data_IF_236898846698
#
_entry.id   IF_236898846698
#
_cell.length_a   1.000
_cell.length_b   1.000
_cell.length_c   1.000
_cell.angle_alpha   90.00
_cell.angle_beta   90.00
_cell.angle_gamma   90.00
#
_symmetry.space_group_name_H-M   'P 1'
#
loop_
_entity.id
_entity.type
_entity.pdbx_description
1 polymer ?
#
# COMPACT_ATOMS: atom_id res chain seq x y z
N UNK A 1 41.52 -19.61 -17.24
CA UNK A 1 40.85 -18.92 -17.25
C UNK A 1 39.62 -19.75 -17.42
N UNK A 2 38.98 -20.48 -15.84
CA UNK A 2 38.12 -21.45 -16.11
C UNK A 2 36.54 -21.04 -16.01
N UNK A 3 35.95 -20.90 -17.25
CA UNK A 3 34.33 -21.27 -17.17
C UNK A 3 33.41 -21.60 -16.27
N UNK A 4 33.36 -21.40 -15.38
CA UNK A 4 32.23 -21.97 -14.15
C UNK A 4 30.91 -21.87 -14.40
N UNK A 5 30.50 -23.21 -15.27
CA UNK A 5 29.46 -23.89 -16.07
C UNK A 5 28.57 -23.20 -14.77
N UNK A 6 27.50 -22.45 -14.66
CA UNK A 6 26.49 -22.42 -13.62
C UNK A 6 25.64 -23.89 -14.22
N UNK A 7 25.56 -24.83 -13.18
CA UNK A 7 24.66 -25.76 -13.35
C UNK A 7 23.44 -25.40 -12.77
N UNK A 8 22.27 -24.97 -13.96
CA UNK A 8 20.87 -24.65 -13.72
C UNK A 8 20.07 -26.05 -13.46
N UNK A 9 20.47 -26.65 -12.31
CA UNK A 9 19.68 -27.68 -11.71
C UNK A 9 18.08 -27.50 -11.33
N UNK A 10 16.88 -27.46 -12.50
CA UNK A 10 15.95 -26.96 -11.99
C UNK A 10 15.53 -27.50 -10.66
N UNK A 11 14.90 -26.68 -9.88
CA UNK A 11 14.70 -27.39 -8.45
C UNK A 11 13.73 -28.52 -8.29
N UNK A 12 14.21 -29.40 -7.65
CA UNK A 12 13.07 -30.46 -7.77
C UNK A 12 11.70 -30.16 -7.86
N UNK A 13 10.23 -30.58 -8.35
CA UNK A 13 8.68 -30.30 -8.56
C UNK A 13 8.48 -30.51 -7.55
N UNK A 14 7.40 -29.51 -6.94
CA UNK A 14 6.79 -29.11 -5.70
C UNK A 14 7.65 -28.99 -4.73
N UNK A 15 9.42 -28.84 -4.93
CA UNK A 15 9.82 -27.90 -4.06
C UNK A 15 9.63 -26.58 -3.71
N UNK A 16 9.86 -26.07 -2.29
CA UNK A 16 9.36 -24.81 -2.11
C UNK A 16 10.15 -23.79 -3.01
N UNK A 17 11.72 -23.86 -3.20
CA UNK A 17 11.42 -23.10 -4.54
C UNK A 17 11.30 -23.20 -5.98
N UNK A 18 10.36 -24.26 -6.29
CA UNK A 18 9.96 -24.55 -7.29
C UNK A 18 9.12 -24.15 -7.38
N UNK A 19 7.80 -24.03 -6.52
CA UNK A 19 6.69 -23.30 -5.99
C UNK A 19 6.69 -21.74 -6.18
N UNK A 20 8.03 -21.19 -5.47
CA UNK A 20 7.95 -19.66 -5.68
C UNK A 20 8.50 -19.74 -7.04
N UNK A 21 8.94 -20.06 -7.78
CA UNK A 21 10.14 -19.75 -9.58
C UNK A 21 8.50 -19.70 -10.52
N UNK A 22 7.28 -21.05 -9.78
CA UNK A 22 6.28 -21.45 -10.70
C UNK A 22 5.09 -21.01 -10.60
N UNK A 23 5.11 -20.03 -9.32
CA UNK A 23 3.41 -19.70 -8.77
C UNK A 23 2.71 -19.16 -9.40
N UNK A 24 3.37 -17.86 -10.21
CA UNK A 24 1.97 -17.52 -11.24
C UNK A 24 1.42 -18.49 -12.55
N UNK A 25 2.01 -19.73 -12.68
CA UNK A 25 2.24 -20.58 -13.98
C UNK A 25 0.58 -21.83 -13.32
N UNK A 26 0.95 -22.13 -11.59
CA UNK A 26 0.40 -22.60 -11.31
C UNK A 26 -0.42 -22.12 -10.55
N UNK A 27 -0.63 -21.15 -10.61
CA UNK A 27 -1.91 -20.13 -9.87
C UNK A 27 -2.93 -20.26 -11.20
N UNK A 28 -2.28 -20.00 -12.39
CA UNK A 28 -3.03 -19.71 -13.47
C UNK A 28 -3.71 -20.88 -13.82
N UNK A 29 -2.77 -22.03 -13.56
CA UNK A 29 -4.07 -23.47 -14.47
C UNK A 29 -5.11 -23.70 -12.92
N UNK A 30 -4.48 -23.13 -11.73
CA UNK A 30 -6.10 -23.54 -10.79
C UNK A 30 -6.98 -22.77 -11.32
N UNK A 31 -6.68 -20.86 -11.46
CA UNK A 31 -7.61 -20.21 -11.61
C UNK A 31 -8.22 -20.63 -12.92
N UNK A 32 -7.80 -21.42 -14.03
CA UNK A 32 -8.46 -21.65 -15.08
C UNK A 32 -9.93 -23.29 -15.03
N UNK A 33 -8.81 -24.24 -14.11
CA UNK A 33 -9.97 -24.84 -13.20
C UNK A 33 -11.20 -24.74 -12.66
N UNK A 34 -10.87 -23.40 -12.15
CA UNK A 34 -12.12 -22.97 -10.54
C UNK A 34 -12.44 -22.41 -12.06
N UNK A 35 -12.68 -21.71 -12.72
CA UNK A 35 -13.20 -20.68 -13.91
C UNK A 35 -14.19 -21.78 -14.61
N UNK A 36 -13.37 -22.53 -15.33
CA UNK A 36 -14.40 -23.83 -15.65
C UNK A 36 -15.66 -24.34 -14.93
N UNK A 37 -15.58 -24.27 -13.41
CA UNK A 37 -16.44 -24.75 -12.55
C UNK A 37 -17.35 -23.79 -12.18
N UNK A 38 -16.84 -22.69 -12.31
CA UNK A 38 -18.10 -21.58 -12.60
C UNK A 38 -19.10 -21.58 -13.70
N UNK A 39 -18.36 -21.56 -14.83
CA UNK A 39 -19.12 -21.72 -15.98
C UNK A 39 -20.35 -22.67 -15.70
N UNK A 40 -20.20 -23.93 -15.67
CA UNK A 40 -21.62 -25.06 -15.40
C UNK A 40 -22.38 -24.74 -14.55
N UNK A 41 -22.41 -23.25 -13.59
CA UNK A 41 -23.12 -22.39 -12.55
C UNK A 41 -24.12 -21.63 -13.23
N UNK A 42 -25.53 -21.67 -13.54
CA UNK A 42 -26.21 -20.64 -13.93
C UNK A 42 -26.05 -19.60 -12.88
N UNK A 43 -24.98 -18.58 -12.83
CA UNK A 43 -24.89 -17.53 -11.95
C UNK A 43 -25.32 -16.18 -12.04
N UNK A 44 -26.31 -16.37 -13.24
CA UNK A 44 -27.02 -14.60 -13.60
C UNK A 44 -27.57 -14.12 -12.65
N UNK A 45 -28.80 -14.84 -11.70
CA UNK A 45 -29.39 -14.45 -10.92
C UNK A 45 -29.23 -13.71 -9.16
N UNK A 46 -28.17 -14.12 -9.15
CA UNK A 46 -28.10 -13.82 -7.92
C UNK A 46 -26.66 -12.66 -7.02
N UNK A 47 -26.32 -11.61 -8.07
CA UNK A 47 -25.73 -10.27 -8.12
C UNK A 47 -25.66 -9.78 -7.05
N UNK A 48 -27.26 -8.96 -6.67
CA UNK A 48 -27.48 -8.30 -5.80
C UNK A 48 -27.65 -8.15 -4.38
N UNK A 49 -27.73 -9.28 -4.05
CA UNK A 49 -27.43 -9.89 -2.45
C UNK A 49 -26.47 -10.22 -2.35
N UNK A 50 -25.89 -10.34 -0.86
CA UNK A 50 -24.49 -10.93 -0.36
C UNK A 50 -24.80 -12.64 0.05
N UNK A 51 -23.93 -13.23 -0.24
CA UNK A 51 -24.21 -15.15 -0.41
C UNK A 51 -22.80 -15.76 -0.33
N UNK A 52 -23.19 -17.25 0.01
CA UNK A 52 -21.89 -17.82 -0.21
C UNK A 52 -21.23 -18.36 -0.92
N UNK A 53 -21.95 -18.17 -2.43
CA UNK A 53 -21.27 -18.05 -3.76
C UNK A 53 -20.19 -16.36 -3.94
N UNK A 54 -20.55 -15.37 -2.89
CA UNK A 54 -19.63 -14.53 -3.15
C UNK A 54 -18.13 -15.08 -2.49
N UNK A 55 -17.92 -15.89 -1.98
CA UNK A 55 -16.61 -16.65 -1.31
C UNK A 55 -15.94 -17.22 -2.24
N UNK A 56 -16.91 -18.12 -2.90
CA UNK A 56 -16.29 -18.38 -4.20
C UNK A 56 -15.51 -17.70 -5.04
N UNK A 57 -16.40 -16.37 -5.62
CA UNK A 57 -15.97 -15.55 -6.54
C UNK A 57 -14.60 -14.66 -5.82
N UNK A 58 -14.93 -14.26 -4.77
CA UNK A 58 -13.72 -13.65 -4.02
C UNK A 58 -11.90 -14.35 -3.47
N UNK A 59 -12.37 -15.83 -3.86
CA UNK A 59 -11.31 -16.72 -4.44
C UNK A 59 -10.67 -16.65 -5.37
N UNK A 60 -11.60 -17.00 -6.35
CA UNK A 60 -11.33 -16.50 -7.93
C UNK A 60 -10.79 -15.75 -7.97
N UNK A 61 -11.00 -14.61 -7.39
CA UNK A 61 -10.12 -12.66 -7.94
C UNK A 61 -9.17 -12.88 -6.86
N UNK A 62 -8.71 -13.77 -5.93
CA UNK A 62 -7.39 -13.82 -5.24
C UNK A 62 -6.54 -14.04 -5.93
N UNK A 63 -6.87 -15.24 -6.97
CA UNK A 63 -6.01 -15.90 -7.93
C UNK A 63 -6.10 -15.52 -9.15
N UNK A 64 -6.94 -14.47 -9.75
CA UNK A 64 -6.52 -13.31 -10.89
C UNK A 64 -5.92 -12.45 -10.38
N UNK A 65 -5.58 -12.33 -9.02
CA UNK A 65 -4.92 -10.98 -8.28
C UNK A 65 -3.45 -11.41 -8.33
N UNK A 66 -3.32 -12.75 -8.11
CA UNK A 66 -1.69 -12.93 -8.24
C UNK A 66 -0.78 -13.29 -9.34
N UNK A 67 -1.95 -13.40 -10.13
CA UNK A 67 -1.71 -13.39 -11.68
C UNK A 67 -1.33 -12.21 -12.39
N UNK A 68 -2.23 -10.99 -11.96
CA UNK A 68 -1.63 -9.08 -12.06
C UNK A 68 -0.76 -9.16 -11.71
N UNK A 69 -0.50 -9.10 -10.21
CA UNK A 69 0.61 -9.25 -9.66
C UNK A 69 2.01 -9.74 -10.17
N UNK A 70 2.18 -10.84 -10.83
CA UNK A 70 3.07 -11.55 -11.62
C UNK A 70 3.53 -10.92 -12.84
N UNK A 71 2.29 -10.19 -13.29
CA UNK A 71 2.80 -10.03 -14.85
C UNK A 71 2.88 -8.20 -14.58
N UNK A 72 2.46 -7.43 -13.73
CA UNK A 72 2.77 -6.17 -13.52
C UNK A 72 4.41 -6.15 -12.85
N UNK A 73 4.57 -7.28 -12.25
CA UNK A 73 6.11 -7.61 -11.81
C UNK A 73 7.15 -7.63 -12.52
N UNK A 74 6.98 -8.71 -13.54
CA UNK A 74 8.27 -9.15 -14.85
C UNK A 74 7.96 -7.67 -16.44
N UNK A 75 6.51 -7.86 -16.34
CA UNK A 75 6.18 -6.48 -17.67
C UNK A 75 6.66 -4.99 -17.76
N UNK A 76 6.16 -4.67 -16.25
CA UNK A 76 6.60 -3.11 -15.80
C UNK A 76 7.62 -3.16 -14.80
N UNK A 77 7.79 -3.56 -13.96
CA UNK A 77 8.95 -3.22 -12.85
C UNK A 77 10.15 -3.91 -13.44
N UNK A 78 10.20 -5.01 -13.52
CA UNK A 78 11.32 -5.07 -13.90
C UNK A 78 12.10 -4.46 -14.79
N UNK A 79 11.15 -4.53 -16.13
CA UNK A 79 11.81 -3.41 -17.10
C UNK A 79 12.12 -2.27 -16.61
N UNK A 80 11.42 -1.42 -15.51
CA UNK A 80 12.25 -0.39 -15.34
C UNK A 80 13.49 -0.21 -14.55
N UNK A 81 13.26 -1.36 -13.52
CA UNK A 81 14.40 -1.83 -12.68
C UNK A 81 15.53 -1.95 -13.25
N UNK A 82 16.04 -2.78 -14.60
CA UNK A 82 17.02 -3.01 -15.33
C UNK A 82 17.90 -1.61 -15.82
N UNK A 83 16.58 -0.58 -16.06
CA UNK A 83 16.95 0.66 -16.79
C UNK A 83 17.64 1.67 -15.86
N UNK A 84 17.37 1.73 -13.99
CA UNK A 84 17.56 1.92 -13.21
C UNK A 84 18.98 1.60 -12.41
N UNK A 85 19.08 0.53 -12.51
CA UNK A 85 20.43 0.11 -12.08
C UNK A 85 20.04 0.16 -10.22
N UNK A 86 18.69 -0.25 -9.82
CA UNK A 86 18.86 -0.11 -8.47
C UNK A 86 19.41 -0.91 -7.85
N UNK A 87 20.07 -0.79 -6.43
CA UNK A 87 20.70 -1.71 -5.20
C UNK A 87 19.67 -2.33 -4.79
N UNK A 88 19.67 -4.00 -4.41
CA UNK A 88 19.39 -4.77 -4.04
C UNK A 88 17.78 -4.30 -3.14
N UNK A 89 18.41 -3.61 -2.21
CA UNK A 89 17.46 -3.14 -1.20
C UNK A 89 16.30 -2.37 -1.72
N UNK A 90 16.64 -0.75 -2.73
CA UNK A 90 16.25 -0.20 -3.12
C UNK A 90 14.75 -1.02 -4.15
N UNK A 91 15.53 -1.84 -5.37
CA UNK A 91 14.58 -2.48 -5.68
C UNK A 91 13.18 -3.36 -5.19
N UNK A 92 13.78 -3.86 -4.10
CA UNK A 92 12.61 -4.46 -3.62
C UNK A 92 11.59 -3.77 -2.94
N UNK A 93 11.87 -2.31 -2.29
CA UNK A 93 11.05 -1.40 -1.97
C UNK A 93 10.03 -0.70 -3.48
N UNK A 94 10.88 -0.55 -4.37
CA UNK A 94 10.63 0.08 -5.79
C UNK A 94 9.44 -0.80 -6.23
N UNK A 95 9.53 -1.64 -6.19
CA UNK A 95 8.77 -3.02 -6.50
C UNK A 95 7.26 -3.27 -5.86
N UNK A 96 7.55 -3.06 -4.22
CA UNK A 96 6.52 -3.08 -3.40
C UNK A 96 5.31 -1.78 -3.72
N UNK A 97 6.13 -0.30 -3.81
CA UNK A 97 5.16 0.84 -4.60
C UNK A 97 4.81 0.91 -5.41
N UNK A 98 5.56 0.48 -6.63
CA UNK A 98 5.22 0.27 -8.08
C UNK A 98 3.91 -0.93 -7.78
N UNK A 99 3.24 -1.88 -7.38
CA UNK A 99 2.41 -2.64 -7.15
C UNK A 99 1.15 -2.44 -6.51
N UNK A 100 1.89 -2.18 -5.64
CA UNK A 100 1.14 -0.82 -4.52
C UNK A 100 0.39 0.39 -5.36
N UNK A 101 0.46 0.98 -5.95
CA UNK A 101 0.62 2.24 -6.90
C UNK A 101 -0.58 2.45 -8.00
N UNK A 102 -0.05 0.75 -8.57
CA UNK A 102 -0.88 0.20 -10.29
C UNK A 102 -2.33 -0.16 -9.14
N UNK A 103 -2.33 -0.41 -8.16
CA UNK A 103 -3.60 -1.35 -7.68
C UNK A 103 -4.26 0.03 -6.75
N UNK A 104 -3.85 0.86 -6.30
CA UNK A 104 -4.15 2.11 -5.84
C UNK A 104 -5.14 3.06 -6.86
N UNK A 105 -4.46 3.47 -7.65
CA UNK A 105 -4.60 4.11 -9.03
C UNK A 105 -6.03 3.74 -9.48
N UNK A 106 -5.56 2.11 -9.49
CA UNK A 106 -7.25 1.33 -10.41
C UNK A 106 -8.60 1.75 -9.41
N UNK A 107 -8.29 1.35 -8.53
CA UNK A 107 -9.22 1.28 -7.44
C UNK A 107 -9.94 2.62 -7.49
N UNK A 108 -8.54 3.36 -6.76
CA UNK A 108 -9.04 5.00 -6.85
C UNK A 108 -10.64 5.36 -8.01
N UNK A 109 -9.91 5.07 -9.52
CA UNK A 109 -10.65 5.53 -10.58
C UNK A 109 -12.14 4.84 -10.50
N UNK A 110 -11.98 3.69 -10.94
CA UNK A 110 -12.76 2.56 -10.38
C UNK A 110 -14.09 3.16 -9.55
N UNK A 111 -13.63 3.30 -8.26
CA UNK A 111 -14.25 3.40 -7.08
C UNK A 111 -15.22 5.09 -7.17
N UNK A 112 -14.03 5.79 -7.98
CA UNK A 112 -14.94 7.28 -8.10
C UNK A 112 -15.61 7.33 -9.20
N UNK A 113 -15.77 6.25 -9.88
CA UNK A 113 -16.68 6.09 -10.95
C UNK A 113 -18.15 5.94 -10.75
N UNK A 114 -17.69 4.59 -9.32
CA UNK A 114 -19.19 4.35 -8.79
C UNK A 114 -19.86 5.35 -8.23
N UNK A 115 -18.74 5.89 -7.49
CA UNK A 115 -19.42 7.57 -6.28
C UNK A 115 -20.24 8.10 -7.29
N UNK A 116 -19.59 8.56 -8.66
CA UNK A 116 -20.28 9.43 -9.32
C UNK A 116 -21.64 8.77 -10.07
N UNK A 117 -21.57 7.10 -10.41
CA UNK A 117 -22.58 6.76 -10.83
C UNK A 117 -23.83 6.94 -10.04
N UNK A 118 -23.53 6.52 -8.70
CA UNK A 118 -24.23 6.39 -7.62
C UNK A 118 -25.22 7.70 -7.04
N UNK A 119 -24.27 8.50 -7.33
CA UNK A 119 -24.88 9.98 -7.18
C UNK A 119 -23.96 10.16 -5.29
N UNK A 120 -23.23 9.44 -5.06
CA UNK A 120 -23.07 9.27 -3.44
C UNK A 120 -22.30 10.65 -3.11
N UNK A 121 -21.58 11.55 -3.95
CA UNK A 121 -21.00 12.59 -3.63
C UNK A 121 -21.70 13.68 -3.28
N UNK A 122 -22.93 14.10 -4.48
CA UNK A 122 -23.54 15.08 -4.43
C UNK A 122 -24.31 15.22 -3.37
N UNK A 123 -24.59 13.69 -2.88
CA UNK A 123 -26.02 13.61 -1.70
C UNK A 123 -25.45 12.47 -0.79
N UNK A 124 -24.54 13.52 0.52
CA UNK A 124 -24.17 12.87 1.32
C UNK A 124 -25.18 11.95 2.20
N UNK A 125 -26.39 12.54 2.12
CA UNK A 125 -27.15 11.82 3.20
C UNK A 125 -27.74 10.47 2.48
N UNK A 126 -27.43 10.02 1.35
CA UNK A 126 -27.87 8.63 0.17
C UNK A 126 -26.59 7.81 0.98
N UNK A 127 -25.93 8.04 2.03
CA UNK A 127 -24.67 7.15 3.34
C UNK A 127 -25.56 6.37 3.83
N UNK A 128 -27.02 6.79 4.49
CA UNK A 128 -27.65 6.35 5.25
C UNK A 128 -28.95 6.22 4.86
N UNK A 129 -29.54 7.11 4.28
CA UNK A 129 -30.93 6.91 3.52
C UNK A 129 -31.15 5.61 2.95
N UNK A 130 -32.31 4.88 3.58
CA UNK A 130 -32.88 3.81 2.85
C UNK A 130 -32.12 2.32 3.87
N UNK A 131 -31.46 2.86 4.77
CA UNK A 131 -30.64 1.36 5.12
C UNK A 131 -31.17 0.87 5.94
N UNK A 132 -30.90 -0.38 5.60
CA UNK A 132 -30.19 -1.03 4.85
C UNK A 132 -30.09 -1.34 3.64
N UNK A 133 -28.68 -1.00 2.89
CA UNK A 133 -28.54 -1.06 1.56
C UNK A 133 -28.21 -2.45 0.84
N UNK A 134 -29.55 -3.76 1.24
CA UNK A 134 -29.29 -5.13 0.63
C UNK A 134 -28.89 -5.35 -0.44
N UNK A 135 -29.80 -4.34 -1.50
CA UNK A 135 -29.65 -4.77 -2.59
C UNK A 135 -28.11 -3.97 -3.43
N UNK A 136 -26.92 -3.75 -3.70
CA UNK A 136 -26.48 -3.35 -4.40
C UNK A 136 -26.40 -3.12 -5.74
N UNK A 137 -26.05 -2.02 -6.52
CA UNK A 137 -25.63 -2.51 -8.19
C UNK A 137 -24.82 -3.04 -8.05
N UNK A 138 -24.63 -3.69 -9.69
CA UNK A 138 -23.57 -4.86 -10.19
C UNK A 138 -22.13 -4.17 -9.78
N UNK A 139 -21.75 -2.92 -9.95
CA UNK A 139 -20.23 -2.24 -9.76
C UNK A 139 -19.73 -2.33 -8.09
N UNK A 140 -21.07 -1.89 -7.71
CA UNK A 140 -20.46 -1.66 -6.16
C UNK A 140 -20.17 -3.14 -5.40
N UNK A 141 -21.55 -4.19 -6.29
CA UNK A 141 -20.73 -5.60 -5.52
C UNK A 141 -19.10 -5.82 -6.06
N UNK A 142 -19.48 -6.00 -7.72
CA UNK A 142 -18.08 -6.57 -8.00
C UNK A 142 -16.58 -5.43 -7.30
N UNK A 143 -16.75 -4.42 -7.14
CA UNK A 143 -15.74 -4.08 -6.73
C UNK A 143 -15.41 -4.56 -5.09
N UNK A 144 -16.23 -4.45 -4.51
CA UNK A 144 -15.94 -5.22 -3.00
C UNK A 144 -15.08 -6.31 -3.12
N UNK A 145 -15.96 -7.49 -4.20
CA UNK A 145 -15.17 -8.67 -4.14
C UNK A 145 -13.77 -8.83 -4.74
N UNK A 146 -13.55 -7.76 -5.40
CA UNK A 146 -12.16 -7.54 -5.77
C UNK A 146 -11.50 -6.69 -5.21
N UNK A 147 -11.49 -6.02 -4.15
CA UNK A 147 -11.24 -5.49 -2.76
C UNK A 147 -10.56 -7.05 -2.34
N UNK A 148 -12.00 -7.35 -1.56
CA UNK A 148 -11.46 -8.60 -0.80
C UNK A 148 -10.59 -9.37 -1.47
N UNK A 149 -10.49 -10.02 -2.83
CA UNK A 149 -9.87 -11.20 -3.61
C UNK A 149 -8.01 -10.40 -3.37
N UNK A 150 -7.85 -9.30 -3.45
CA UNK A 150 -6.96 -8.58 -3.90
C UNK A 150 -6.10 -8.60 -2.45
N UNK A 151 -7.31 -8.08 -1.27
CA UNK A 151 -6.25 -8.10 0.34
C UNK A 151 -6.00 -9.60 0.74
N UNK A 152 -6.83 -10.58 0.09
CA UNK A 152 -6.65 -12.20 0.38
C UNK A 152 -5.08 -12.52 -0.19
N UNK A 153 -4.98 -12.05 -1.42
CA UNK A 153 -4.08 -12.54 -2.29
C UNK A 153 -2.60 -11.83 -1.65
N UNK A 154 -2.54 -11.10 -1.05
CA UNK A 154 -1.82 -10.07 0.01
C UNK A 154 -1.01 -11.06 0.71
N UNK A 155 -1.75 -12.25 1.23
CA UNK A 155 -1.27 -12.91 2.28
C UNK A 155 -0.19 -14.17 1.58
N UNK A 156 -0.91 -14.92 0.47
CA UNK A 156 0.32 -15.69 -0.21
C UNK A 156 1.34 -15.12 -0.52
N UNK A 157 1.45 -13.72 -1.00
CA UNK A 157 2.37 -12.80 -1.74
C UNK A 157 3.16 -12.97 -0.67
N UNK A 158 3.45 -12.56 0.39
CA UNK A 158 4.16 -12.72 1.65
C UNK A 158 5.13 -13.69 1.86
N UNK A 159 4.75 -14.67 0.84
CA UNK A 159 5.41 -16.14 0.96
C UNK A 159 6.02 -16.16 -0.18
N UNK A 160 5.69 -15.94 -1.15
CA UNK A 160 6.48 -15.56 -2.27
C UNK A 160 7.26 -14.72 -2.75
N UNK A 161 7.41 -13.90 -2.39
CA UNK A 161 8.20 -12.55 -2.35
C UNK A 161 9.21 -12.59 -0.96
N UNK A 162 9.41 -14.14 -0.36
CA UNK A 162 10.73 -13.88 0.66
C UNK A 162 10.63 -13.34 1.64
N UNK A 163 9.54 -12.74 2.35
CA UNK A 163 9.59 -11.50 3.16
C UNK A 163 9.99 -11.72 4.36
N UNK A 164 11.34 -10.89 4.59
CA UNK A 164 11.61 -10.95 6.19
C UNK A 164 10.55 -11.06 7.18
N UNK A 165 10.79 -12.37 7.85
CA UNK A 165 10.40 -12.44 9.00
C UNK A 165 9.92 -11.14 10.19
N UNK A 166 10.37 -10.36 10.25
CA UNK A 166 10.58 -9.13 10.85
C UNK A 166 9.23 -8.52 10.58
N UNK A 167 9.04 -8.60 9.11
CA UNK A 167 8.09 -7.58 8.41
C UNK A 167 6.88 -8.15 8.67
N UNK A 168 6.77 -9.42 8.43
CA UNK A 168 5.48 -10.44 7.96
C UNK A 168 4.89 -10.33 9.11
N UNK A 169 4.76 -10.07 9.98
CA UNK A 169 3.92 -9.76 11.73
C UNK A 169 3.24 -8.60 11.45
N UNK A 170 3.97 -7.47 10.62
CA UNK A 170 3.68 -5.64 10.40
C UNK A 170 2.83 -5.84 9.30
N UNK A 171 2.92 -6.56 8.51
CA UNK A 171 2.17 -6.45 6.80
C UNK A 171 0.70 -7.34 6.95
N UNK A 172 0.95 -8.24 7.79
CA UNK A 172 -0.51 -9.48 8.45
C UNK A 172 -0.86 -8.19 9.22
N UNK A 173 -0.78 -7.24 9.93
CA UNK A 173 -1.53 -6.32 10.98
C UNK A 173 -2.28 -5.67 9.85
N UNK A 174 -1.41 -4.62 8.89
CA UNK A 174 -1.59 -4.00 7.79
C UNK A 174 -3.33 -5.10 6.81
N UNK A 175 -2.44 -6.14 6.53
CA UNK A 175 -3.64 -6.74 5.45
C UNK A 175 -5.16 -6.96 5.63
N UNK A 176 -5.16 -7.45 7.70
CA UNK A 176 -6.01 -7.76 8.44
C UNK A 176 -6.96 -6.41 8.11
N UNK A 177 -6.37 -5.18 8.67
CA UNK A 177 -7.21 -4.13 9.03
C UNK A 177 -7.87 -3.88 7.90
N UNK A 178 -7.15 -4.35 6.61
CA UNK A 178 -8.27 -3.98 5.42
C UNK A 178 -9.30 -4.63 5.34
N UNK A 179 -8.66 -6.04 5.20
CA UNK A 179 -10.32 -7.44 5.00
C UNK A 179 -10.93 -7.07 6.27
N UNK A 180 -10.91 -6.73 7.52
CA UNK A 180 -11.75 -6.33 8.24
C UNK A 180 -12.77 -5.29 8.03
N UNK A 181 -12.19 -4.05 7.79
CA UNK A 181 -13.05 -3.12 7.14
C UNK A 181 -14.04 -3.31 5.96
N UNK A 182 -13.30 -3.61 5.06
CA UNK A 182 -13.91 -4.34 3.81
C UNK A 182 -14.75 -5.27 4.12
N UNK A 183 -15.22 -5.97 4.80
CA UNK A 183 -16.09 -7.36 5.32
C UNK A 183 -16.98 -6.72 6.21
N UNK A 184 -16.53 -6.02 6.76
CA UNK A 184 -17.30 -5.30 7.81
C UNK A 184 -18.27 -4.46 7.54
N UNK A 185 -17.93 -3.63 6.47
CA UNK A 185 -18.89 -2.72 5.40
C UNK A 185 -19.61 -3.44 4.61
N UNK A 186 -18.79 -4.68 4.18
CA UNK A 186 -20.20 -5.48 3.17
C UNK A 186 -21.31 -6.34 3.81
N UNK A 187 -20.80 -6.87 4.84
CA UNK A 187 -21.70 -7.64 5.61
C UNK A 187 -22.63 -7.08 6.77
N UNK A 188 -22.22 -6.07 7.34
CA UNK A 188 -23.07 -4.76 7.93
C UNK A 188 -23.76 -3.84 6.97
N UNK A 189 -24.27 -3.96 5.74
CA UNK A 189 -24.66 -3.32 4.33
C UNK A 189 -24.82 -1.89 4.76
N UNK A 190 -22.86 -1.31 5.06
CA UNK A 190 -22.71 -0.06 5.20
C UNK A 190 -21.85 0.16 3.41
N UNK A 191 -21.98 -0.52 3.06
CA UNK A 191 -21.52 -0.64 1.63
C UNK A 191 -21.02 0.67 0.61
N UNK A 192 -22.10 1.94 1.18
CA UNK A 192 -21.80 3.12 0.17
C UNK A 192 -21.28 4.15 0.95
N UNK A 193 -21.08 4.12 2.47
CA UNK A 193 -20.11 4.66 3.23
C UNK A 193 -18.69 4.03 2.93
N UNK A 194 -18.49 2.49 3.35
CA UNK A 194 -17.54 1.33 3.04
C UNK A 194 -16.41 2.09 2.08
N UNK A 195 -17.29 2.13 0.76
CA UNK A 195 -16.71 2.79 -0.80
C UNK A 195 -16.19 4.01 -0.62
N UNK A 196 -17.11 5.20 0.02
CA UNK A 196 -16.69 6.65 0.16
C UNK A 196 -14.81 6.81 1.18
N UNK A 197 -14.93 5.98 2.07
CA UNK A 197 -13.96 5.88 3.02
C UNK A 197 -12.90 5.36 2.42
N UNK A 198 -13.03 4.07 1.40
CA UNK A 198 -12.00 3.47 0.69
C UNK A 198 -11.14 4.14 -0.32
N UNK A 199 -12.30 4.62 -0.97
CA UNK A 199 -11.77 5.96 -1.97
C UNK A 199 -10.96 6.84 -1.89
N UNK A 200 -11.37 7.53 -0.30
CA UNK A 200 -10.84 8.33 0.07
C UNK A 200 -8.76 7.97 0.62
N UNK A 201 -9.05 6.62 1.43
CA UNK A 201 -7.64 6.24 2.24
C UNK A 201 -7.00 5.86 0.32
N UNK A 202 -7.67 5.16 -0.24
CA UNK A 202 -6.71 4.89 -1.45
C UNK A 202 -6.04 5.64 -1.98
N UNK A 203 -6.50 6.87 -2.41
CA UNK A 203 -6.00 7.92 -3.44
C UNK A 203 -5.13 9.10 -2.30
N UNK A 204 -5.15 8.39 -0.90
CA UNK A 204 -3.55 9.08 -0.09
C UNK A 204 -2.97 7.96 -0.34
N UNK A 205 -3.20 7.01 -0.04
CA UNK A 205 -2.35 5.47 -0.35
C UNK A 205 -0.87 5.51 -1.73
N UNK A 206 -1.91 5.89 -2.19
CA UNK A 206 -1.59 6.56 -3.92
C UNK A 206 -0.66 7.54 -4.30
N UNK A 207 -1.15 8.71 -3.51
CA UNK A 207 -0.07 9.47 -3.48
C UNK A 207 1.39 9.19 -2.77
N UNK A 208 1.08 8.68 -1.69
CA UNK A 208 2.19 8.17 -0.81
C UNK A 208 3.11 7.19 -1.65
N UNK A 209 2.62 5.80 -2.33
CA UNK A 209 3.64 5.58 -3.02
C UNK A 209 4.11 5.91 -4.16
N UNK A 210 3.55 7.10 -4.81
CA UNK A 210 4.20 7.77 -6.54
C UNK A 210 5.58 8.64 -5.59
N UNK A 211 4.68 9.16 -3.95
CA UNK A 211 6.20 10.54 -3.99
C UNK A 211 7.24 8.94 -3.70
N UNK A 212 7.25 8.18 -3.09
CA UNK A 212 7.92 7.02 -2.69
C UNK A 212 8.96 6.36 -4.45
N UNK A 213 8.19 6.52 -5.31
CA UNK A 213 8.52 6.01 -6.59
C UNK A 213 9.32 6.86 -7.27
N UNK A 214 9.01 8.55 -7.18
CA UNK A 214 9.37 9.68 -7.24
C UNK A 214 10.74 9.85 -6.85
N UNK A 215 10.71 9.44 -5.43
CA UNK A 215 11.67 9.64 -4.55
C UNK A 215 13.11 8.73 -4.79
N UNK A 216 12.45 7.18 -4.83
CA UNK A 216 13.85 6.61 -5.32
C UNK A 216 14.66 6.58 -6.97
N UNK A 217 13.63 7.22 -7.42
CA UNK A 217 14.10 8.02 -9.09
C UNK A 217 14.93 9.05 -9.08
N UNK A 218 14.67 9.77 -7.95
CA UNK A 218 15.79 11.09 -7.95
C UNK A 218 15.42 11.84 -6.64
N UNK A 219 16.54 11.17 -5.41
CA UNK A 219 16.43 11.52 -4.18
C UNK A 219 16.28 12.97 -3.90
N UNK A 220 16.72 14.23 -4.64
CA UNK A 220 16.15 15.71 -4.01
C UNK A 220 14.65 15.76 -4.72
N UNK A 221 13.88 14.87 -4.68
CA UNK A 221 12.31 15.50 -5.22
C UNK A 221 11.46 14.53 -4.08
N UNK A 222 11.56 15.44 -2.64
CA UNK A 222 10.78 15.72 -1.35
C UNK A 222 9.91 16.23 -1.48
N UNK A 223 9.02 16.85 -2.72
CA UNK A 223 7.86 17.53 -2.09
C UNK A 223 6.35 16.87 -2.42
N UNK A 224 6.67 15.74 -3.31
CA UNK A 224 5.60 15.15 -2.73
C UNK A 224 5.14 14.47 -1.82
N UNK A 225 5.94 13.94 -0.74
CA UNK A 225 5.83 14.03 0.70
C UNK A 225 5.01 14.82 1.51
N UNK A 226 5.34 15.91 0.84
CA UNK A 226 4.70 17.26 1.60
C UNK A 226 2.85 17.48 1.57
N UNK A 227 2.89 17.27 0.13
CA UNK A 227 1.45 17.25 -0.47
C UNK A 227 0.82 15.96 0.00
N UNK A 228 1.58 15.06 0.35
CA UNK A 228 0.92 13.89 0.28
C UNK A 228 0.42 13.81 2.37
N UNK A 229 1.32 14.67 2.83
CA UNK A 229 1.06 14.77 4.36
C UNK A 229 -0.03 15.74 4.26
N UNK A 230 -0.41 17.14 3.73
CA UNK A 230 -1.59 17.82 4.15
C UNK A 230 -2.62 16.61 3.85
N UNK A 231 -2.88 15.86 2.31
CA UNK A 231 -3.62 15.53 2.22
C UNK A 231 -4.13 14.11 2.94
N UNK A 232 -2.79 13.23 3.47
CA UNK A 232 -3.30 12.71 4.65
C UNK A 232 -4.33 12.92 5.44
N UNK A 233 -3.83 14.19 6.52
CA UNK A 233 -4.67 15.04 7.55
C UNK A 233 -5.92 15.21 7.00
N UNK A 234 -6.01 15.61 5.73
CA UNK A 234 -7.57 16.13 5.43
C UNK A 234 -8.73 15.02 4.95
N UNK A 235 -7.58 14.05 4.47
CA UNK A 235 -8.29 12.52 4.32
C UNK A 235 -8.98 11.94 5.92
N UNK A 236 -8.18 11.88 6.63
CA UNK A 236 -8.29 11.13 8.08
C UNK A 236 -9.39 11.86 8.99
N UNK A 237 -9.56 12.98 9.09
CA UNK A 237 -10.49 14.17 9.17
C UNK A 237 -11.65 13.90 8.13
N UNK A 238 -11.72 13.84 6.99
CA UNK A 238 -13.22 13.47 6.42
C UNK A 238 -13.49 12.32 7.07
N UNK A 239 -12.59 11.23 6.72
CA UNK A 239 -13.25 9.93 7.30
C UNK A 239 -13.49 9.68 8.22
N UNK A 240 -12.96 10.21 9.21
CA UNK A 240 -13.82 10.64 10.74
C UNK A 240 -15.38 11.49 10.79
N UNK A 241 -15.35 12.53 9.97
CA UNK A 241 -16.09 13.37 9.96
C UNK A 241 -17.68 12.37 9.14
N UNK A 242 -17.49 11.81 7.59
CA UNK A 242 -18.11 11.43 7.36
C UNK A 242 -18.97 9.68 8.47
N UNK A 243 -17.98 9.12 9.24
CA UNK A 243 -18.16 7.99 10.20
C UNK A 243 -18.85 8.30 10.87
N UNK A 244 -18.66 9.52 11.68
CA UNK A 244 -19.20 9.95 12.83
C UNK A 244 -21.27 10.32 11.99
N UNK A 245 -21.41 11.05 11.13
CA UNK A 245 -22.04 12.04 10.66
C UNK A 245 -23.05 11.00 10.49
N UNK A 246 -22.42 9.96 9.74
CA UNK A 246 -23.59 8.51 9.06
C UNK A 246 -23.65 7.55 10.21
N UNK A 247 -22.74 6.84 11.00
CA UNK A 247 -23.25 6.19 11.88
C UNK A 247 -23.75 6.20 12.96
N UNK A 248 -22.99 8.01 13.48
CA UNK A 248 -23.33 8.67 14.59
C UNK A 248 -24.71 9.32 14.94
N UNK A 249 -25.02 9.68 13.84
CA UNK A 249 -26.15 10.52 13.65
C UNK A 249 -27.28 10.04 12.61
N UNK A 250 -26.83 9.61 11.02
CA UNK A 250 -27.61 9.20 10.43
C UNK A 250 -28.67 8.30 10.63
N UNK A 251 -27.86 6.74 10.98
CA UNK A 251 -28.63 5.54 11.67
C UNK A 251 -29.28 5.49 12.69
N UNK A 252 -28.59 6.62 13.46
CA UNK A 252 -29.63 6.82 14.94
C UNK A 252 -30.63 7.38 14.23
N UNK A 253 -31.01 8.02 13.73
CA UNK A 253 -32.51 8.55 12.91
C UNK A 253 -32.70 8.06 12.13
N UNK A 254 -32.52 6.80 11.70
CA UNK A 254 -32.71 6.12 10.38
C UNK A 254 -34.38 5.42 10.98
N UNK A 255 -35.20 5.62 10.02
CA UNK A 255 -36.67 4.53 10.38
C UNK A 255 -36.48 3.42 10.67
N UNK A 256 -35.34 2.39 10.26
CA UNK A 256 -35.57 0.93 10.66
C UNK A 256 -34.15 1.22 12.03
N UNK A 257 -34.88 0.61 13.09
CA UNK A 257 -34.17 0.60 14.37
C UNK A 257 -34.20 -1.22 14.53
N UNK A 258 -33.23 -1.51 14.88
CA UNK A 258 -33.03 -2.80 15.46
C UNK A 258 -32.51 -4.20 14.62
N UNK A 259 -32.53 -4.82 15.32
CA UNK A 259 -31.69 -5.86 15.13
C UNK A 259 -32.48 -6.82 14.26
N UNK A 260 -32.13 -7.14 12.60
CA UNK A 260 -32.90 -8.33 11.77
C UNK A 260 -32.20 -8.88 10.55
N UNK A 261 -31.56 -10.18 10.92
CA UNK A 261 -30.83 -10.78 10.15
C UNK A 261 -31.65 -11.02 8.86
N UNK A 262 -32.57 -11.18 8.55
CA UNK A 262 -33.27 -11.80 7.62
C UNK A 262 -33.72 -10.75 6.78
N UNK A 263 -33.74 -9.43 7.03
CA UNK A 263 -33.92 -8.08 6.18
C UNK A 263 -32.31 -7.50 6.38
N UNK A 264 -31.09 -8.27 6.82
CA UNK A 264 -29.80 -7.56 6.61
C UNK A 264 -29.76 -6.48 6.99
N UNK A 265 -30.35 -6.17 8.44
CA UNK A 265 -30.73 -4.90 9.17
C UNK A 265 -29.62 -5.03 10.44
N UNK A 266 -28.82 -4.26 10.86
CA UNK A 266 -27.66 -4.45 12.08
C UNK A 266 -27.87 -2.96 12.64
N UNK A 267 -28.96 -1.97 12.47
CA UNK A 267 -29.34 -0.76 13.08
C UNK A 267 -29.03 -1.21 14.58
N UNK A 268 -28.39 -1.40 15.46
CA UNK A 268 -28.34 -1.39 17.07
C UNK A 268 -27.48 -0.28 17.87
N UNK A 269 -27.19 -0.11 18.57
CA UNK A 269 -26.45 0.91 19.23
C UNK A 269 -25.01 0.37 19.57
N UNK A 270 -24.73 -1.20 20.01
CA UNK A 270 -23.83 -2.17 20.05
C UNK A 270 -22.90 -2.03 18.84
N UNK A 271 -23.73 -2.52 17.34
CA UNK A 271 -23.32 -2.27 16.20
C UNK A 271 -22.39 -1.01 15.99
N UNK A 272 -23.51 0.00 16.28
CA UNK A 272 -22.54 1.42 15.79
C UNK A 272 -21.87 1.67 16.26
N UNK A 273 -21.39 1.69 17.79
CA UNK A 273 -20.65 1.77 18.82
C UNK A 273 -19.07 0.85 18.48
N UNK A 274 -19.54 -0.07 18.26
CA UNK A 274 -18.59 -1.07 17.74
C UNK A 274 -17.99 -0.37 16.32
N UNK A 275 -18.40 -0.26 14.72
CA UNK A 275 -18.26 -0.09 14.08
C UNK A 275 -17.05 1.58 14.54
N UNK A 276 -17.86 2.24 14.92
CA UNK A 276 -17.47 3.79 15.13
C UNK A 276 -15.90 3.80 15.78
N UNK A 277 -16.02 2.61 17.08
CA UNK A 277 -14.71 2.48 17.64
C UNK A 277 -13.46 1.71 16.83
N UNK A 278 -14.08 0.47 15.96
CA UNK A 278 -13.07 -0.01 14.78
C UNK A 278 -12.52 1.13 14.03
N UNK A 279 -13.21 2.29 13.33
CA UNK A 279 -12.89 3.33 12.44
C UNK A 279 -11.66 4.45 13.37
N UNK A 280 -12.41 4.87 14.53
CA UNK A 280 -11.65 5.43 15.54
C UNK A 280 -10.14 4.96 15.50
N UNK A 281 -10.41 3.88 15.97
CA UNK A 281 -8.65 3.06 16.68
C UNK A 281 -7.92 2.98 15.28
N UNK A 282 -8.86 2.35 14.15
CA UNK A 282 -7.24 2.20 13.05
C UNK A 282 -6.97 3.72 12.32
N UNK A 283 -8.28 4.46 12.37
CA UNK A 283 -7.45 6.13 11.99
C UNK A 283 -6.94 6.46 13.23
N UNK A 284 -6.76 6.39 14.60
CA UNK A 284 -5.75 7.02 15.45
C UNK A 284 -4.31 6.25 15.32
N UNK A 285 -4.81 4.53 14.89
CA UNK A 285 -3.15 4.04 14.58
C UNK A 285 -2.34 4.81 13.43
N UNK A 286 -2.48 5.07 12.24
CA UNK A 286 -2.47 5.62 11.02
C UNK A 286 -1.66 6.65 11.68
N UNK A 287 -2.50 7.92 12.32
CA UNK A 287 -2.53 9.35 12.70
C UNK A 287 -0.62 8.89 13.63
N UNK A 288 -0.68 7.90 14.42
CA UNK A 288 0.30 7.60 15.12
C UNK A 288 1.27 7.34 14.39
N UNK A 289 1.18 6.19 13.58
CA UNK A 289 2.17 6.20 12.47
C UNK A 289 2.23 7.11 11.83
N UNK A 290 1.98 8.28 11.00
CA UNK A 290 2.14 9.03 10.54
C UNK A 290 2.78 10.13 11.38
N UNK A 291 2.86 10.89 12.55
CA UNK A 291 3.53 11.22 13.71
C UNK A 291 4.69 10.94 13.10
N UNK A 292 4.86 9.55 13.73
CA UNK A 292 6.50 8.72 13.94
C UNK A 292 7.03 9.24 12.61
N UNK A 293 6.44 8.92 11.58
CA UNK A 293 7.06 9.20 10.50
C UNK A 293 7.60 10.56 10.27
N UNK A 294 6.57 11.59 10.29
CA UNK A 294 7.46 13.02 10.25
C UNK A 294 8.24 13.23 11.22
N UNK A 295 7.83 13.07 12.32
CA UNK A 295 8.94 13.15 14.11
C UNK A 295 10.79 12.24 12.90
N UNK A 296 10.43 11.40 12.66
CA UNK A 296 12.07 10.49 11.86
C UNK A 296 12.43 11.59 10.96
N UNK A 297 11.76 12.24 9.81
CA UNK A 297 12.38 12.71 8.88
C UNK A 297 12.83 14.45 9.44
N UNK A 298 11.83 14.99 10.41
CA UNK A 298 12.07 16.11 10.97
C UNK A 298 13.52 15.90 11.82
N UNK A 299 13.84 14.85 12.45
CA UNK A 299 15.30 14.44 13.31
C UNK A 299 16.15 14.37 11.64
N UNK A 300 15.97 13.95 11.03
CA UNK A 300 17.17 13.37 10.01
C UNK A 300 17.76 14.60 9.60
N UNK A 301 16.69 15.52 9.00
CA UNK A 301 16.87 17.34 8.59
C UNK A 301 17.32 17.84 9.21
N UNK A 302 16.93 18.22 10.34
CA UNK A 302 17.82 18.70 11.97
C UNK A 302 19.30 18.49 12.01
N UNK A 303 19.36 17.01 12.03
CA UNK A 303 21.09 16.26 12.19
C UNK A 303 22.04 16.54 10.89
N UNK A 304 21.61 16.39 9.21
CA UNK A 304 21.61 16.71 8.48
C UNK A 304 22.28 18.32 8.51
N UNK A 305 21.81 19.53 8.89
CA UNK A 305 21.33 20.50 9.09
C UNK A 305 22.62 20.85 10.09
N UNK A 306 22.90 19.98 10.93
CA UNK A 306 23.90 20.58 12.19
C UNK A 306 25.17 20.02 11.57
N UNK A 307 25.27 19.22 10.58
CA UNK A 307 26.67 18.31 10.40
C UNK A 307 27.16 19.83 9.26
N UNK A 308 26.11 20.47 8.40
CA UNK A 308 26.59 20.92 7.01
C UNK A 308 26.99 22.48 8.17
N UNK A 309 26.46 22.89 8.97
CA UNK A 309 26.89 23.98 9.79
C UNK A 309 28.62 23.81 10.46
N UNK A 310 28.72 22.20 10.89
CA UNK A 310 29.96 22.43 11.45
C UNK A 310 30.67 21.96 10.11
N UNK A 311 30.35 21.37 9.29
CA UNK A 311 31.48 21.26 8.37
C UNK A 311 32.21 22.76 7.41
N UNK A 312 31.38 23.52 7.71
CA UNK A 312 31.11 24.84 7.07
C UNK A 312 31.82 25.63 7.87
N UNK A 313 31.83 25.68 9.32
CA UNK A 313 32.55 26.34 10.34
C UNK A 313 33.90 25.91 10.47
N UNK A 314 34.38 24.45 10.24
CA UNK A 314 35.93 24.03 10.07
C UNK A 314 36.44 24.31 8.84
N UNK A 315 35.86 24.78 7.98
CA UNK A 315 36.55 25.32 6.42
C UNK A 315 36.71 26.98 7.10
N UNK A 316 36.05 27.85 7.24
CA UNK A 316 36.11 28.88 7.30
C UNK A 316 37.69 28.99 8.35
N UNK A 317 37.44 28.15 9.98
CA UNK A 317 38.59 28.58 10.81
C UNK A 317 40.09 27.88 9.65
N UNK A 318 40.08 26.75 9.05
CA UNK A 318 41.35 26.45 8.45
C UNK A 318 41.50 27.62 7.08
N UNK A 319 40.55 28.60 6.68
CA UNK A 319 40.86 29.73 5.83
C UNK A 319 41.69 30.69 6.64
N UNK A 320 40.93 30.74 7.88
CA UNK A 320 41.65 31.98 8.78
C UNK A 320 43.27 31.65 8.97
N UNK A 321 43.35 30.04 9.09
CA UNK A 321 45.06 29.62 9.62
C UNK A 321 46.04 30.01 8.91
N UNK A 322 45.55 30.03 7.20
CA UNK A 322 46.46 29.62 6.32
C UNK A 322 46.40 31.32 5.78
N UNK A 323 46.41 32.19 6.47
CA UNK A 323 46.02 34.05 6.29
C UNK A 323 47.47 34.70 6.98
N UNK A 324 47.91 34.48 7.73
CA UNK A 324 48.68 34.78 8.78
C UNK A 324 50.09 34.16 8.95
N UNK A 325 50.90 33.86 7.78
CA UNK A 325 52.08 33.62 7.66
C UNK A 325 52.64 33.53 6.18
N UNK A 326 53.13 34.93 5.65
CA UNK A 326 53.27 35.42 4.19
C UNK A 326 54.67 36.42 4.34
N UNK A 327 55.77 36.38 5.19
CA UNK A 327 56.77 36.98 4.54
C UNK A 327 58.44 36.21 5.30
N UNK A 328 59.19 36.32 4.38
CA UNK A 328 60.86 36.02 4.29
C UNK A 328 61.32 34.74 4.91
N UNK A 329 62.06 34.96 3.72
CA UNK A 329 63.87 34.10 3.81
C UNK A 329 64.12 33.29 2.92
N UNK A 330 64.43 33.26 1.54
CA UNK A 330 65.21 32.17 0.72
C UNK A 330 66.48 31.11 1.15
N UNK A 331 66.59 30.86 0.29
CA UNK A 331 67.63 29.53 0.44
C UNK A 331 67.50 28.77 0.81
N UNK A 332 67.98 27.57 -0.56
CA UNK A 332 69.22 26.17 -0.10
C UNK A 332 68.61 24.61 -0.23
N UNK A 333 68.82 24.12 -1.37
CA UNK A 333 69.42 23.27 -1.37
C UNK A 333 68.83 21.99 -1.05
N UNK A 334 68.75 21.12 -1.85
CA UNK A 334 69.16 19.28 -1.87
C UNK A 334 68.37 18.73 -1.28
N UNK A 335 67.59 17.64 -2.34
CA UNK A 335 66.74 16.36 -2.01
C UNK A 335 67.84 15.41 -1.47
N UNK A 336 67.67 14.16 -1.03
CA UNK A 336 67.66 12.92 -1.93
C UNK A 336 65.86 11.94 -1.40
N UNK A 337 65.98 10.97 -2.39
CA UNK A 337 64.95 10.13 -2.39
C UNK A 337 65.02 8.69 -1.79
N UNK A 338 64.51 7.90 -1.10
CA UNK A 338 64.35 6.73 -0.79
C UNK A 338 63.06 6.64 -1.05
N UNK A 339 62.64 5.65 -1.51
CA UNK A 339 62.73 3.82 -1.68
C UNK A 339 61.59 3.32 -1.09
N UNK A 340 60.58 2.39 -2.11
CA UNK A 340 59.61 1.42 -1.62
C UNK A 340 59.78 1.08 -0.67
N UNK A 341 58.83 -0.01 0.40
CA UNK A 341 58.84 -1.18 0.71
C UNK A 341 57.26 -1.91 0.81
N UNK A 342 56.87 -3.13 -0.14
CA UNK A 342 55.91 -3.72 -0.30
C UNK A 342 56.18 -4.39 1.12
N UNK A 343 55.08 -5.16 2.16
CA UNK A 343 54.56 -6.69 2.26
C UNK A 343 53.58 -6.56 3.10
N UNK A 344 52.98 -6.88 3.38
CA UNK A 344 52.42 -8.56 2.97
C UNK A 344 50.91 -8.75 3.16
#
# INVERSE_FOLDING_TARGET
>A
MGIRKKNNKNPPVLSHEFVIQNHADIVSCVAMVFLLGLMFEETAVNYFHYGLKDVATVFFYMLVAIIMHAIIQEYVLDKINRKMHFSKTKHSKFNESGQLSAFYLFSCLWGASILVSENLLSNPVSLWDGYPHTLMAFQLKFYYICQLGYWLHAIPELYFQKTKKEDIARQLVYISLYLVHITGAYVLNLNRLGLVLLVLHYFVEFLFHVSRLIYFSNEDRQTGFTVWAVLFVLGRLLTLSLSVLTVGFGLAGAEKQGLNLAEGNFNILVVRLTVLAAICTSQAFMMWKFINFQLRRWREHAQTQTLKKKSSSSKSKSKKANGVNGSVGASGADSPRARKEKSS
#
